data_IF_599944486400
#
_entry.id   IF_599944486400
#
_cell.length_a   1.000
_cell.length_b   1.000
_cell.length_c   1.000
_cell.angle_alpha   90.00
_cell.angle_beta   90.00
_cell.angle_gamma   90.00
#
_symmetry.space_group_name_H-M   'P 1'
#
loop_
_entity.id
_entity.type
_entity.pdbx_description
1 polymer ?
#
# COMPACT_ATOMS: atom_id res chain seq x y z
N UNK A 1 1.96 5.17 -2.01
CA UNK A 1 1.35 4.20 -1.13
C UNK A 1 0.15 4.95 -0.52
N UNK A 2 -0.66 3.90 -0.18
CA UNK A 2 -1.73 3.73 0.42
C UNK A 2 -1.91 4.45 1.86
N UNK A 3 -0.55 4.58 2.55
CA UNK A 3 -0.24 5.07 4.24
C UNK A 3 0.28 6.41 3.82
N UNK A 4 0.60 6.89 3.04
CA UNK A 4 1.38 8.24 3.12
C UNK A 4 -0.15 8.94 3.49
N UNK A 5 -1.22 8.48 3.28
CA UNK A 5 -3.03 9.31 3.41
C UNK A 5 -3.44 9.14 4.50
N UNK A 6 -3.18 8.31 5.77
CA UNK A 6 -3.38 7.93 6.89
C UNK A 6 -2.14 8.46 7.69
N UNK A 7 -3.21 8.64 9.21
CA UNK A 7 -1.97 8.76 10.25
C UNK A 7 -1.75 7.33 10.85
N UNK A 8 -0.72 6.95 10.92
CA UNK A 8 0.04 5.60 11.74
C UNK A 8 0.10 5.03 10.31
N UNK A 9 0.90 3.64 10.98
CA UNK A 9 0.97 2.12 9.58
C UNK A 9 0.19 1.56 9.50
N UNK A 10 -1.11 1.57 10.15
CA UNK A 10 -2.20 0.55 10.09
C UNK A 10 -3.00 1.23 9.24
N UNK A 11 -3.20 0.11 7.72
CA UNK A 11 -4.93 -0.13 6.52
C UNK A 11 -5.38 -0.34 6.77
N UNK A 12 -6.73 0.26 7.27
CA UNK A 12 -7.60 -0.56 7.34
C UNK A 12 -8.62 -0.82 6.18
N UNK A 13 -8.38 -2.03 5.68
CA UNK A 13 -8.67 -2.36 4.23
C UNK A 13 -8.61 -3.83 4.32
N UNK A 14 -10.00 -4.32 3.60
CA UNK A 14 -9.80 -5.67 3.40
C UNK A 14 -9.71 -6.42 2.10
N UNK A 15 -8.97 -7.54 1.93
CA UNK A 15 -8.76 -8.10 0.38
C UNK A 15 -10.05 -7.95 -0.58
N UNK A 16 -11.05 -7.91 0.06
CA UNK A 16 -12.27 -7.87 -0.87
C UNK A 16 -12.55 -6.14 -1.72
N UNK A 17 -12.13 -5.23 -0.48
CA UNK A 17 -12.05 -3.81 -0.71
C UNK A 17 -10.72 -4.05 -2.20
N UNK A 18 -9.60 -4.06 -1.71
CA UNK A 18 -8.46 -4.28 -2.41
C UNK A 18 -8.39 -4.83 -3.74
N UNK A 19 -9.30 -5.64 -3.48
CA UNK A 19 -9.60 -6.54 -4.83
C UNK A 19 -10.44 -5.72 -5.83
N UNK A 20 -11.77 -5.25 -5.83
CA UNK A 20 -12.50 -4.09 -5.53
C UNK A 20 -11.82 -3.15 -6.70
N UNK A 21 -10.93 -2.11 -5.46
CA UNK A 21 -9.98 -1.26 -6.21
C UNK A 21 -9.36 -1.31 -6.77
N UNK A 22 -8.88 -2.49 -7.61
CA UNK A 22 -7.78 -2.60 -7.85
C UNK A 22 -7.80 -3.45 -10.06
N UNK A 23 -9.76 -4.01 -9.73
CA UNK A 23 -10.34 -4.73 -10.20
C UNK A 23 -9.58 -6.13 -10.85
N UNK A 24 -9.40 -6.81 -9.33
CA UNK A 24 -8.70 -8.08 -9.77
C UNK A 24 -9.63 -8.85 -8.70
N UNK A 25 -9.05 -10.47 -9.11
CA UNK A 25 -9.77 -11.35 -7.95
C UNK A 25 -9.03 -10.99 -6.49
N UNK A 26 -10.05 -11.29 -5.56
CA UNK A 26 -9.54 -11.47 -4.66
C UNK A 26 -8.56 -12.64 -4.40
N UNK A 27 -8.34 -13.91 -4.85
CA UNK A 27 -7.32 -14.53 -4.75
C UNK A 27 -6.21 -14.22 -4.73
N UNK A 28 -6.04 -13.01 -6.07
CA UNK A 28 -4.86 -12.49 -6.24
C UNK A 28 -4.07 -11.47 -5.44
N UNK A 29 -5.28 -10.77 -4.87
CA UNK A 29 -4.71 -9.72 -3.37
C UNK A 29 -4.19 -10.60 -2.07
N UNK A 30 -4.72 -11.79 -1.97
CA UNK A 30 -4.53 -12.89 -1.00
C UNK A 30 -2.93 -13.43 -1.03
N UNK A 31 -2.95 -13.71 -2.09
CA UNK A 31 -1.21 -14.44 -3.01
C UNK A 31 -0.42 -12.84 -2.69
N UNK A 32 -1.05 -11.46 -3.15
CA UNK A 32 0.34 -10.88 -3.03
C UNK A 32 0.36 -10.42 -1.87
N UNK A 33 -0.51 -10.28 -1.11
CA UNK A 33 -0.37 -10.17 0.50
C UNK A 33 0.43 -10.84 1.07
N UNK A 34 0.29 -12.34 1.28
CA UNK A 34 1.26 -13.65 1.40
C UNK A 34 2.84 -13.51 1.51
N UNK A 35 3.02 -13.03 0.24
CA UNK A 35 4.36 -12.41 -0.44
C UNK A 35 4.85 -11.54 0.23
N UNK A 36 4.25 -10.13 0.21
CA UNK A 36 4.90 -9.09 1.13
C UNK A 36 4.89 -9.18 2.77
N UNK A 37 3.70 -10.27 3.09
CA UNK A 37 4.18 -10.24 4.87
C UNK A 37 5.10 -11.73 4.33
N UNK A 38 5.72 -12.40 3.98
CA UNK A 38 6.66 -13.46 3.88
C UNK A 38 7.70 -12.58 3.71
N UNK A 39 7.83 -11.73 3.29
CA UNK A 39 9.60 -11.18 3.25
C UNK A 39 9.32 -9.80 4.17
N UNK A 40 8.35 -9.77 5.41
CA UNK A 40 8.19 -9.13 6.23
C UNK A 40 7.80 -8.08 6.47
N UNK A 41 7.51 -7.20 4.56
CA UNK A 41 6.98 -5.65 4.79
C UNK A 41 6.21 -5.53 5.15
N UNK A 42 4.68 -6.31 5.53
CA UNK A 42 3.24 -6.06 6.19
C UNK A 42 3.22 -7.52 7.46
N UNK A 43 2.22 -7.18 8.18
CA UNK A 43 1.26 -7.97 8.95
C UNK A 43 0.06 -7.52 8.68
N UNK A 44 -0.67 -8.70 7.55
CA UNK A 44 -2.29 -8.84 7.12
C UNK A 44 -3.07 -9.82 8.16
N UNK A 45 -4.14 -8.99 8.92
CA UNK A 45 -4.63 -9.30 9.50
C UNK A 45 -6.25 -9.32 9.34
N UNK A 46 -7.10 -9.19 9.83
CA UNK A 46 -8.94 -9.86 9.25
C UNK A 46 -9.22 -8.11 8.84
N UNK A 47 -9.28 -7.47 8.05
CA UNK A 47 -9.66 -5.88 7.90
C UNK A 47 -8.91 -4.76 8.38
N UNK A 48 -7.27 -5.52 8.05
CA UNK A 48 -6.30 -4.45 8.95
C UNK A 48 -4.89 -5.16 8.16
N UNK A 49 -3.99 -4.28 7.37
CA UNK A 49 -2.47 -4.52 6.86
C UNK A 49 -1.68 -3.57 7.79
N UNK A 50 -0.86 -3.69 8.45
CA UNK A 50 -0.28 -3.07 9.35
C UNK A 50 1.81 -3.02 8.16
N UNK A 51 2.06 -2.11 8.35
CA UNK A 51 3.19 -1.79 7.57
C UNK A 51 4.41 -1.90 8.62
N UNK A 52 5.11 -2.67 8.45
CA UNK A 52 6.46 -3.38 9.01
C UNK A 52 7.21 -2.76 8.94
N UNK A 53 7.80 -2.73 7.56
CA UNK A 53 9.00 -1.90 7.04
C UNK A 53 8.53 -1.29 5.66
N UNK A 54 8.64 0.40 6.04
CA UNK A 54 8.10 0.75 5.14
C UNK A 54 9.60 1.36 4.33
N UNK A 55 10.54 1.43 4.34
CA UNK A 55 11.51 1.21 3.22
C UNK A 55 11.93 0.49 2.58
N UNK A 56 12.23 -1.00 2.62
CA UNK A 56 11.42 -2.45 2.05
C UNK A 56 10.49 -2.26 0.67
N UNK A 57 9.34 -1.60 2.11
CA UNK A 57 8.40 -1.50 0.95
C UNK A 57 8.42 -0.78 -0.25
N UNK A 58 8.99 0.64 0.10
CA UNK A 58 9.52 1.17 -1.32
C UNK A 58 10.42 1.07 -2.27
N UNK A 59 11.28 0.72 -1.72
CA UNK A 59 12.04 -0.08 -2.54
C UNK A 59 11.72 -1.65 -3.55
N UNK A 60 10.90 -2.33 -2.89
CA UNK A 60 10.48 -3.50 -3.34
C UNK A 60 9.25 -3.10 -4.62
N UNK A 61 8.70 -1.74 -4.30
CA UNK A 61 7.63 -0.85 -5.06
C UNK A 61 8.19 -0.39 -6.51
N UNK A 62 9.65 -0.03 -6.53
CA UNK A 62 10.95 0.73 -7.24
C UNK A 62 9.93 1.70 -8.16
N UNK A 63 9.47 1.73 -9.33
CA UNK A 63 9.20 2.42 -10.22
C UNK A 63 7.96 2.86 -10.02
N UNK A 64 6.89 1.44 -9.46
CA UNK A 64 5.44 1.96 -8.72
C UNK A 64 5.28 2.94 -7.84
N UNK A 65 6.58 3.36 -6.92
CA UNK A 65 5.88 4.47 -5.96
C UNK A 65 7.56 5.76 -6.31
N UNK A 66 7.24 7.04 -5.88
CA UNK A 66 8.27 7.52 -5.66
C UNK A 66 7.85 9.28 -6.24
N UNK A 67 7.92 8.75 -8.03
CA UNK A 67 8.02 9.06 -8.72
C UNK A 67 6.64 9.84 -9.50
N UNK A 68 5.33 9.20 -9.22
CA UNK A 68 3.94 10.00 -9.17
C UNK A 68 3.56 11.10 -7.65
N UNK A 69 3.68 10.20 -6.75
CA UNK A 69 3.73 11.18 -5.49
C UNK A 69 4.81 12.69 -5.64
N UNK A 70 6.05 12.57 -6.31
CA UNK A 70 6.97 14.46 -5.95
C UNK A 70 5.77 14.83 -6.78
N UNK A 71 5.62 14.49 -7.93
CA UNK A 71 4.40 14.99 -8.73
C UNK A 71 3.35 15.45 -8.02
N UNK A 72 2.47 14.51 -7.68
CA UNK A 72 1.27 15.04 -6.92
C UNK A 72 1.75 15.87 -5.63
N UNK A 73 2.73 15.74 -4.97
CA UNK A 73 3.09 16.55 -4.28
C UNK A 73 3.20 18.22 -4.73
N UNK A 74 3.85 18.28 -6.15
CA UNK A 74 4.66 19.43 -6.69
C UNK A 74 3.28 19.91 -7.00
N UNK A 75 1.91 19.28 -7.95
CA UNK A 75 0.67 20.24 -8.25
C UNK A 75 0.11 20.46 -7.16
N UNK A 76 -0.17 19.91 -5.99
CA UNK A 76 -0.68 20.23 -4.99
C UNK A 76 -0.17 21.49 -4.14
N UNK A 77 0.78 21.42 -4.01
CA UNK A 77 1.83 22.47 -3.40
C UNK A 77 1.10 23.74 -3.31
N UNK A 78 0.68 24.59 -4.69
CA UNK A 78 -0.07 25.46 -5.25
C UNK A 78 -1.59 25.77 -4.99
N UNK A 79 -1.93 24.50 -4.32
CA UNK A 79 -3.18 24.35 -4.13
C UNK A 79 -3.62 24.40 -2.84
N UNK A 80 -3.07 25.27 -1.73
CA UNK A 80 -3.39 25.06 -0.72
C UNK A 80 -2.56 26.90 0.10
#
# INVERSE_FOLDING_TARGET
MCDDRIHGNALPVTHKFLSMMLSVRRASVTTALHVLEGNGFIRSERGIVVIRNREAMEEFAHDAYGIPESEYRRLMTGLF
#
